data_IF_629825646858
#
_entry.id   IF_629825646858
#
_cell.length_a   1.000
_cell.length_b   1.000
_cell.length_c   1.000
_cell.angle_alpha   90.00
_cell.angle_beta   90.00
_cell.angle_gamma   90.00
#
_symmetry.space_group_name_H-M   'P 1'
#
loop_
_entity.id
_entity.type
_entity.pdbx_description
1 polymer ?
#
# COMPACT_ATOMS: atom_id res chain seq x y z
N UNK A 1 11.23 7.41 -15.52
CA UNK A 1 11.08 5.75 -16.18
C UNK A 1 9.43 5.50 -16.25
N UNK A 2 8.80 4.11 -16.30
CA UNK A 2 7.42 4.04 -16.80
C UNK A 2 7.35 3.34 -15.55
N UNK A 3 5.98 3.48 -14.87
CA UNK A 3 5.63 2.69 -13.85
C UNK A 3 4.57 1.12 -14.10
N UNK A 4 5.29 -0.18 -13.69
CA UNK A 4 4.46 -1.60 -14.04
C UNK A 4 4.01 -1.52 -12.49
N UNK A 5 2.70 -1.83 -13.19
CA UNK A 5 2.25 -2.66 -12.14
C UNK A 5 2.15 -4.41 -12.13
N UNK A 6 2.25 -4.80 -10.98
CA UNK A 6 2.94 -6.77 -10.31
C UNK A 6 2.20 -7.22 -9.32
N UNK A 7 1.44 -7.83 -9.62
CA UNK A 7 0.37 -8.73 -9.16
C UNK A 7 1.26 -9.91 -8.94
N UNK A 8 1.92 -9.83 -7.37
CA UNK A 8 2.74 -11.22 -6.84
C UNK A 8 1.55 -11.84 -5.75
N UNK A 9 1.97 -12.80 -6.35
CA UNK A 9 1.67 -14.27 -5.48
C UNK A 9 2.53 -14.83 -4.92
N UNK A 10 2.77 -15.02 -3.58
CA UNK A 10 3.94 -15.14 -2.59
C UNK A 10 2.85 -16.30 -1.30
N UNK A 11 3.75 -17.03 -0.94
CA UNK A 11 3.51 -17.69 0.30
C UNK A 11 4.74 -17.59 1.02
N UNK A 12 4.54 -17.58 2.79
CA UNK A 12 5.24 -17.70 3.89
C UNK A 12 6.45 -18.96 3.70
N UNK A 13 7.22 -18.82 4.21
CA UNK A 13 8.16 -20.20 4.33
C UNK A 13 8.82 -19.50 5.76
N UNK A 14 9.80 -20.39 6.33
CA UNK A 14 10.38 -20.45 7.50
C UNK A 14 11.09 -19.28 7.44
N UNK A 15 11.87 -19.00 6.65
CA UNK A 15 13.15 -17.99 6.36
C UNK A 15 12.06 -16.77 5.58
N UNK A 16 10.52 -16.94 5.23
CA UNK A 16 10.49 -15.00 4.47
C UNK A 16 9.28 -15.24 3.89
N UNK A 17 8.98 -14.96 2.53
CA UNK A 17 8.23 -14.94 1.40
C UNK A 17 8.69 -15.17 0.27
N UNK A 18 8.30 -16.04 -0.01
CA UNK A 18 8.74 -16.97 -1.13
C UNK A 18 7.76 -16.57 -2.40
N UNK A 19 7.97 -15.91 -3.54
CA UNK A 19 7.26 -16.05 -4.30
C UNK A 19 7.06 -16.68 -5.55
N UNK A 20 5.60 -17.25 -5.24
CA UNK A 20 5.46 -18.67 -6.32
C UNK A 20 5.04 -18.03 -7.85
N UNK A 21 4.86 -16.41 -8.24
CA UNK A 21 4.42 -15.59 -9.31
C UNK A 21 4.08 -14.06 -9.64
N UNK A 22 4.73 -13.44 -10.46
CA UNK A 22 4.64 -12.35 -10.77
C UNK A 22 3.76 -12.17 -12.23
N UNK A 23 2.36 -11.51 -12.56
CA UNK A 23 2.14 -11.02 -13.23
C UNK A 23 1.70 -9.26 -13.35
N UNK A 24 2.11 -9.01 -14.56
CA UNK A 24 2.25 -7.53 -15.45
C UNK A 24 0.59 -7.17 -15.38
N UNK A 25 0.14 -6.55 -14.47
CA UNK A 25 -1.57 -6.05 -14.99
C UNK A 25 -1.66 -4.58 -14.78
N UNK A 26 -0.70 -4.01 -15.29
CA UNK A 26 -0.96 -2.79 -15.91
C UNK A 26 0.41 -2.14 -16.20
N UNK A 27 0.31 -0.99 -16.89
CA UNK A 27 1.75 0.50 -17.06
C UNK A 27 0.65 1.57 -16.59
N UNK A 28 1.52 1.95 -15.76
CA UNK A 28 1.43 3.55 -16.03
C UNK A 28 2.68 4.80 -16.70
N UNK A 29 2.07 5.56 -17.22
CA UNK A 29 3.04 6.53 -17.83
C UNK A 29 3.64 6.97 -16.71
N UNK A 30 3.18 7.12 -15.88
CA UNK A 30 3.87 7.88 -14.29
C UNK A 30 5.30 7.36 -13.90
N UNK A 31 6.55 8.27 -13.34
CA UNK A 31 7.33 7.67 -13.02
C UNK A 31 7.16 6.87 -11.40
N UNK A 32 7.70 5.93 -11.04
CA UNK A 32 7.77 5.39 -9.59
C UNK A 32 7.72 6.16 -8.50
N UNK A 33 8.43 7.23 -8.51
CA UNK A 33 8.57 7.75 -7.61
C UNK A 33 7.23 9.22 -7.49
N UNK A 34 6.95 9.32 -8.88
CA UNK A 34 5.67 10.83 -8.86
C UNK A 34 4.64 9.90 -8.31
N UNK A 35 4.71 8.58 -8.81
CA UNK A 35 3.20 7.98 -8.18
C UNK A 35 3.49 7.39 -6.56
N UNK A 36 4.12 7.17 -5.93
CA UNK A 36 4.45 6.68 -4.54
C UNK A 36 3.88 7.99 -3.86
N UNK A 37 4.53 9.15 -4.41
CA UNK A 37 4.09 10.24 -3.35
C UNK A 37 2.82 10.72 -3.82
N UNK A 38 2.10 10.56 -5.29
CA UNK A 38 0.54 10.72 -5.15
C UNK A 38 -0.09 9.89 -4.38
N UNK A 39 0.30 8.69 -4.39
CA UNK A 39 -0.66 7.63 -3.87
C UNK A 39 -0.14 7.83 -2.13
N UNK A 40 0.80 8.47 -1.72
CA UNK A 40 1.21 8.79 -0.32
C UNK A 40 0.09 9.96 0.54
N UNK A 41 -0.29 10.79 -0.73
CA UNK A 41 -0.85 12.06 -0.44
C UNK A 41 -2.60 11.40 -0.69
N UNK A 42 -2.87 10.79 -1.11
CA UNK A 42 -4.38 10.50 -1.08
C UNK A 42 -4.70 9.32 0.34
N UNK A 43 -3.33 8.75 0.68
CA UNK A 43 -3.60 7.50 1.68
C UNK A 43 -3.00 8.59 3.16
N UNK A 44 -2.74 9.66 3.20
CA UNK A 44 -2.20 10.30 4.43
C UNK A 44 -3.39 10.20 5.00
N UNK A 45 -4.54 11.29 3.80
CA UNK A 45 -6.02 11.65 4.66
C UNK A 45 -6.74 10.50 5.24
N UNK A 46 -6.99 9.39 4.42
CA UNK A 46 -7.48 8.26 4.67
C UNK A 46 -6.41 8.14 5.87
N UNK A 47 -5.66 7.85 6.26
CA UNK A 47 -4.81 7.03 7.45
C UNK A 47 -5.19 7.89 8.61
N UNK A 48 -5.10 8.99 8.69
CA UNK A 48 -5.25 10.34 9.40
C UNK A 48 -6.76 10.69 9.88
N UNK A 49 -7.44 10.25 9.43
CA UNK A 49 -9.17 10.57 9.46
C UNK A 49 -9.30 9.07 10.61
N UNK A 50 -8.91 7.87 10.20
CA UNK A 50 -8.69 6.32 10.49
C UNK A 50 -7.81 6.27 12.06
N UNK A 51 -7.07 7.10 12.10
CA UNK A 51 -6.17 7.04 13.01
C UNK A 51 -7.01 7.98 14.54
N UNK A 52 -7.63 9.53 14.06
CA UNK A 52 -8.54 9.75 14.61
C UNK A 52 -9.37 9.37 15.49
N UNK A 53 -10.44 8.65 14.45
CA UNK A 53 -11.39 8.03 14.96
C UNK A 53 -11.10 6.80 16.11
N UNK A 54 -9.80 5.96 15.54
CA UNK A 54 -9.82 5.04 16.69
C UNK A 54 -9.52 5.92 18.15
N UNK A 55 -8.52 6.88 17.92
CA UNK A 55 -8.33 7.65 18.92
C UNK A 55 -9.67 8.35 20.24
N UNK A 56 -10.44 8.74 19.26
CA UNK A 56 -11.84 9.02 19.88
C UNK A 56 -12.80 7.63 20.85
N UNK A 57 -12.83 6.77 19.69
CA UNK A 57 -13.44 5.32 20.49
C UNK A 57 -12.64 5.07 21.80
N UNK A 58 -10.97 5.17 21.75
CA UNK A 58 -10.40 4.53 23.01
C UNK A 58 -10.66 6.01 24.52
N UNK A 59 -10.71 7.19 23.68
CA UNK A 59 -10.74 8.24 24.58
C UNK A 59 -12.30 8.30 25.25
N UNK A 60 -13.63 7.32 24.63
CA UNK A 60 -14.80 7.18 24.89
C UNK A 60 -15.03 5.69 26.08
N UNK A 61 -14.25 5.55 26.13
CA UNK A 61 -14.13 3.36 26.26
C UNK A 61 -13.28 3.85 27.75
N UNK A 62 -12.58 5.02 28.44
CA UNK A 62 -12.02 4.80 29.42
C UNK A 62 -12.63 6.07 30.30
#
# INVERSE_FOLDING_TARGET
MKTVFVKLTAHRTKDGLETIKREVIGVSPEDAGERLERLAGILVDLVMEQIYQTQKEVAASG
#
